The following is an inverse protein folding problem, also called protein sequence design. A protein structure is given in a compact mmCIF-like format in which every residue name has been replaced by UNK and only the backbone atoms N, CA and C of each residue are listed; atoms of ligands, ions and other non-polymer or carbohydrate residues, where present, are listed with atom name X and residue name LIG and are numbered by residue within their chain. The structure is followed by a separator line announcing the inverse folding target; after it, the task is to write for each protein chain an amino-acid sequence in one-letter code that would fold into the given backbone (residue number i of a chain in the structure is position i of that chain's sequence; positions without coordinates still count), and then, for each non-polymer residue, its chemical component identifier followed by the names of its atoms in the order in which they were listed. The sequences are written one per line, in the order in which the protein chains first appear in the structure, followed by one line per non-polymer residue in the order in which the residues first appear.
data_IF_151350971996
#
_entry.id   IF_151350971996
#
_cell.length_a   1.000
_cell.length_b   1.000
_cell.length_c   1.000
_cell.angle_alpha   90.00
_cell.angle_beta   90.00
_cell.angle_gamma   90.00
#
_symmetry.space_group_name_H-M   'P 1'
#
loop_
_entity.id
_entity.type
_entity.pdbx_description
1 polymer ?
#
# COMPACT_ATOMS: atom_id res chain seq x y z
N UNK A 1 16.86 78.73 -25.76
CA UNK A 1 16.12 78.49 -24.69
C UNK A 1 15.65 77.18 -24.71
N UNK A 2 16.74 76.39 -24.15
CA UNK A 2 16.33 74.78 -23.37
C UNK A 2 16.52 74.73 -22.20
N UNK A 3 15.72 74.06 -21.44
CA UNK A 3 15.70 72.96 -20.62
C UNK A 3 14.36 72.63 -20.11
N UNK A 4 14.78 71.32 -20.71
CA UNK A 4 12.93 70.40 -20.44
C UNK A 4 12.81 69.48 -19.22
N UNK A 5 11.54 69.63 -18.17
CA UNK A 5 11.09 69.49 -17.16
C UNK A 5 11.44 67.99 -17.37
N UNK A 6 12.34 67.19 -16.60
CA UNK A 6 12.39 65.80 -16.11
C UNK A 6 12.00 65.47 -15.19
N UNK A 7 10.68 64.94 -14.98
CA UNK A 7 9.45 64.77 -14.07
C UNK A 7 10.37 63.41 -13.53
N UNK A 8 10.82 63.15 -12.29
CA UNK A 8 11.19 62.42 -11.33
C UNK A 8 10.34 61.43 -11.32
N UNK A 9 9.88 60.68 -11.54
CA UNK A 9 9.60 59.22 -11.36
C UNK A 9 10.08 58.45 -10.04
N UNK A 10 8.91 58.99 -8.67
CA UNK A 10 8.75 58.51 -7.80
C UNK A 10 9.05 56.94 -8.00
N UNK A 11 9.87 55.90 -7.75
CA UNK A 11 10.01 54.57 -7.81
C UNK A 11 9.42 54.03 -6.50
N UNK A 12 8.25 53.96 -6.18
CA UNK A 12 7.76 53.26 -4.45
C UNK A 12 8.83 52.18 -4.95
N UNK A 13 9.79 51.87 -3.57
CA UNK A 13 10.27 50.38 -3.07
C UNK A 13 8.95 49.85 -2.42
N UNK A 14 8.48 48.62 -2.59
CA UNK A 14 7.92 47.77 -2.64
C UNK A 14 8.84 47.49 -1.40
N UNK A 15 8.50 47.53 -0.48
CA UNK A 15 9.45 46.98 1.30
C UNK A 15 8.89 45.56 1.00
N UNK A 16 9.37 44.53 0.45
CA UNK A 16 9.62 42.88 1.28
C UNK A 16 8.76 43.26 2.39
N UNK A 17 8.39 42.76 2.90
CA UNK A 17 7.53 42.69 4.17
C UNK A 17 8.33 41.04 5.01
N UNK A 18 9.42 41.27 5.48
CA UNK A 18 9.85 40.15 6.54
C UNK A 18 8.52 39.10 7.39
N UNK A 19 9.27 37.87 7.79
CA UNK A 19 8.28 37.14 7.71
C UNK A 19 8.37 37.20 9.95
N UNK A 20 7.43 36.74 10.01
CA UNK A 20 7.39 36.87 11.85
C UNK A 20 7.64 35.46 12.34
N UNK A 21 8.19 35.44 14.38
CA UNK A 21 8.65 34.48 14.53
C UNK A 21 7.04 34.02 14.74
N UNK A 22 5.75 34.51 15.18
CA UNK A 22 4.72 34.27 15.52
C UNK A 22 3.88 33.13 14.39
N UNK A 23 3.96 33.55 13.33
CA UNK A 23 3.45 33.12 12.08
C UNK A 23 4.14 31.41 11.70
N UNK A 24 5.77 31.58 12.21
CA UNK A 24 6.43 29.77 12.30
C UNK A 24 5.94 29.67 13.21
N UNK A 25 5.55 30.03 14.51
CA UNK A 25 5.27 29.59 15.71
C UNK A 25 4.02 28.80 15.46
N UNK A 26 2.82 29.39 14.81
CA UNK A 26 1.74 28.88 14.41
C UNK A 26 1.43 27.40 13.09
N UNK A 27 2.77 27.84 12.50
CA UNK A 27 2.62 26.49 11.32
C UNK A 27 3.49 25.41 12.04
N UNK A 28 4.21 25.69 13.02
CA UNK A 28 4.60 24.03 13.66
C UNK A 28 3.76 23.85 14.53
N UNK A 29 2.98 24.73 15.37
CA UNK A 29 1.93 24.02 15.50
C UNK A 29 0.98 23.37 15.17
N UNK A 30 0.55 23.70 13.62
CA UNK A 30 -0.45 23.07 12.89
C UNK A 30 0.32 21.82 12.33
N UNK A 31 1.51 21.78 11.82
CA UNK A 31 2.16 20.81 11.93
C UNK A 31 2.36 19.78 12.86
N UNK A 32 2.53 20.11 14.27
CA UNK A 32 2.41 19.37 15.20
C UNK A 32 1.32 18.96 15.66
N UNK A 33 0.04 18.94 15.66
CA UNK A 33 -1.24 18.51 15.50
C UNK A 33 -1.66 17.69 14.75
N UNK A 34 -1.32 18.20 13.00
CA UNK A 34 -1.25 16.87 12.02
C UNK A 34 -0.69 16.08 12.12
N UNK A 35 0.51 15.88 12.44
CA UNK A 35 1.39 14.81 12.57
C UNK A 35 0.99 13.82 13.81
N UNK A 36 0.28 14.51 14.81
CA UNK A 36 -0.18 13.74 15.90
C UNK A 36 -1.72 12.42 15.59
N UNK A 37 -2.39 13.17 15.01
CA UNK A 37 -3.63 12.70 13.80
C UNK A 37 -3.64 11.30 13.07
N UNK A 38 -2.43 11.83 11.95
CA UNK A 38 -2.16 11.13 10.87
C UNK A 38 -1.72 9.58 11.13
N UNK A 39 -1.30 9.82 12.29
CA UNK A 39 -0.56 7.92 12.85
C UNK A 39 -1.34 6.82 12.66
N UNK A 40 -2.71 6.94 12.84
CA UNK A 40 -3.19 6.16 13.80
C UNK A 40 -3.21 4.63 12.89
N UNK A 41 -2.43 3.70 13.62
CA UNK A 41 -2.81 2.17 13.69
C UNK A 41 -2.92 1.53 12.24
N UNK A 42 -1.94 1.25 11.82
CA UNK A 42 -1.61 0.47 10.81
C UNK A 42 -1.51 -1.02 11.11
N UNK A 43 -1.13 -1.04 12.20
CA UNK A 43 -0.63 -2.33 12.71
C UNK A 43 -1.92 -3.06 12.42
N UNK A 44 -3.08 -3.04 13.21
CA UNK A 44 -4.04 -3.74 13.45
C UNK A 44 -5.07 -4.30 12.02
N UNK A 45 -4.70 -3.36 11.13
CA UNK A 45 -5.06 -4.27 9.75
C UNK A 45 -4.00 -4.71 9.43
N UNK A 46 -2.53 -4.89 9.63
CA UNK A 46 -1.99 -5.84 9.11
C UNK A 46 -1.99 -6.97 9.17
N UNK A 47 -2.42 -7.62 10.41
CA UNK A 47 -2.76 -8.83 10.79
C UNK A 47 -4.36 -8.82 10.50
N UNK A 48 -5.41 -8.52 10.48
CA UNK A 48 -6.85 -8.97 9.84
C UNK A 48 -6.57 -9.29 8.47
N UNK A 49 -5.47 -8.43 7.86
CA UNK A 49 -5.07 -8.72 6.01
C UNK A 49 -4.63 -9.86 6.00
N UNK A 50 -3.37 -10.09 6.69
CA UNK A 50 -2.51 -11.91 6.99
C UNK A 50 -4.02 -12.67 7.40
N UNK A 51 -4.64 -12.53 8.68
CA UNK A 51 -5.64 -13.47 8.68
C UNK A 51 -6.79 -13.76 7.66
N UNK A 52 -7.50 -12.95 6.79
CA UNK A 52 -7.97 -12.62 5.62
C UNK A 52 -7.31 -13.16 4.52
N UNK A 53 -6.28 -13.02 4.09
CA UNK A 53 -5.46 -14.12 2.90
C UNK A 53 -5.48 -15.15 3.34
N UNK A 54 -4.66 -15.66 5.09
CA UNK A 54 -4.78 -16.96 5.02
C UNK A 54 -6.32 -17.71 4.96
N UNK A 55 -7.08 -17.14 4.96
CA UNK A 55 -8.72 -18.07 5.18
C UNK A 55 -8.98 -18.07 3.91
N UNK A 56 -8.41 -17.28 2.62
CA UNK A 56 -8.29 -16.95 1.35
C UNK A 56 -7.82 -18.31 0.96
N UNK A 57 -6.63 -18.46 1.42
CA UNK A 57 -5.75 -19.40 0.42
C UNK A 57 -6.19 -20.97 0.94
N UNK A 58 -6.49 -21.12 2.22
CA UNK A 58 -7.32 -22.48 2.60
C UNK A 58 -8.22 -22.75 1.84
N UNK A 59 -9.27 -21.81 1.36
CA UNK A 59 -10.44 -22.28 0.58
C UNK A 59 -9.66 -22.55 -0.87
N UNK A 60 -8.93 -21.32 -1.38
CA UNK A 60 -8.41 -22.30 -2.90
C UNK A 60 -7.87 -23.37 -2.91
N UNK A 61 -7.10 -24.21 -1.42
CA UNK A 61 -6.50 -24.92 -1.76
C UNK A 61 -7.99 -26.48 -1.55
N UNK A 62 -8.19 -26.10 -1.09
CA UNK A 62 -9.30 -26.69 -0.40
C UNK A 62 -10.47 -26.99 -1.88
N UNK A 63 -10.26 -25.97 -2.29
CA UNK A 63 -11.20 -26.40 -3.88
C UNK A 63 -10.27 -26.76 -4.90
N UNK A 64 -9.11 -26.82 -4.86
CA UNK A 64 -8.14 -27.29 -5.48
C UNK A 64 -8.15 -28.80 -5.41
N UNK A 65 -8.03 -29.09 -3.93
CA UNK A 65 -8.33 -30.71 -3.38
C UNK A 65 -9.29 -31.53 -4.07
N UNK A 66 -10.36 -30.69 -3.98
CA UNK A 66 -11.46 -31.37 -4.43
C UNK A 66 -11.75 -31.46 -5.86
N UNK A 67 -11.32 -30.62 -6.38
CA UNK A 67 -11.14 -30.50 -8.30
C UNK A 67 -10.36 -31.89 -8.72
N UNK A 68 -8.69 -31.89 -7.64
CA UNK A 68 -8.11 -33.03 -7.85
C UNK A 68 -8.61 -34.38 -7.56
N UNK A 69 -9.68 -34.52 -6.38
CA UNK A 69 -10.00 -35.86 -6.34
C UNK A 69 -11.28 -36.01 -6.90
N UNK A 70 -12.07 -35.03 -8.04
CA UNK A 70 -13.12 -35.32 -9.10
C UNK A 70 -12.58 -36.10 -10.07
N UNK A 71 -11.05 -35.14 -10.45
CA UNK A 71 -10.88 -35.98 -11.48
C UNK A 71 -9.89 -37.32 -11.11
N UNK A 72 -9.20 -37.66 -10.05
CA UNK A 72 -8.64 -38.69 -9.71
C UNK A 72 -9.24 -39.94 -8.82
N UNK A 73 -10.51 -39.46 -8.44
CA UNK A 73 -11.07 -39.93 -7.42
C UNK A 73 -10.56 -40.05 -5.73
N UNK A 74 -9.67 -39.70 -5.88
CA UNK A 74 -8.96 -39.67 -4.62
C UNK A 74 -8.27 -38.29 -4.67
N UNK A 75 -7.65 -38.12 -3.62
CA UNK A 75 -6.67 -36.83 -2.95
C UNK A 75 -5.29 -37.37 -2.73
N UNK A 76 -4.64 -36.18 -3.05
CA UNK A 76 -3.14 -36.61 -3.04
C UNK A 76 -2.54 -37.40 -2.24
N UNK A 77 -1.47 -37.80 -1.98
CA UNK A 77 -0.77 -38.76 -0.95
C UNK A 77 0.18 -37.58 -0.58
N UNK A 78 0.21 -37.94 1.32
CA UNK A 78 1.19 -37.33 2.12
C UNK A 78 2.81 -37.15 1.15
N UNK A 79 2.91 -38.36 0.77
CA UNK A 79 4.43 -38.03 -0.51
C UNK A 79 4.48 -37.02 -0.95
N UNK A 80 2.62 -37.04 -1.95
CA UNK A 80 3.19 -36.03 -2.97
C UNK A 80 2.77 -34.75 -2.87
N UNK A 81 2.05 -34.88 -1.54
CA UNK A 81 1.66 -33.38 -0.77
C UNK A 81 0.59 -32.56 -1.87
N UNK A 82 0.90 -31.11 -1.98
CA UNK A 82 -0.10 -30.26 -2.38
C UNK A 82 0.85 -29.80 -3.41
N UNK A 83 1.98 -30.37 -3.98
CA UNK A 83 2.59 -30.48 -5.23
C UNK A 83 2.11 -31.08 -6.22
N UNK A 84 1.16 -32.08 -6.02
CA UNK A 84 0.16 -32.63 -7.44
C UNK A 84 -0.72 -31.92 -6.97
N UNK A 85 -1.07 -30.80 -6.71
CA UNK A 85 -2.28 -30.02 -7.15
C UNK A 85 -1.96 -29.13 -8.68
N UNK A 86 -0.47 -28.69 -8.57
CA UNK A 86 0.39 -27.99 -10.14
C UNK A 86 1.13 -28.66 -10.51
N UNK A 87 1.49 -29.79 -10.60
CA UNK A 87 2.14 -30.90 -11.37
C UNK A 87 1.74 -32.34 -11.43
N UNK A 88 2.06 -33.04 -12.35
CA UNK A 88 2.03 -34.18 -12.32
C UNK A 88 2.45 -35.08 -11.10
N UNK A 89 2.32 -35.81 -10.24
CA UNK A 89 2.92 -36.84 -9.64
C UNK A 89 3.89 -37.67 -10.26
N UNK A 90 5.38 -37.46 -9.64
CA UNK A 90 6.20 -38.65 -10.02
C UNK A 90 6.24 -40.00 -9.84
N UNK A 91 5.58 -39.60 -7.69
CA UNK A 91 5.83 -40.82 -6.81
C UNK A 91 4.37 -41.26 -6.99
N UNK A 92 4.25 -42.86 -6.39
CA UNK A 92 2.74 -43.39 -6.80
C UNK A 92 1.76 -42.63 -5.82
N UNK A 93 0.67 -43.28 -6.36
CA UNK A 93 0.07 -43.86 -7.05
C UNK A 93 -0.32 -42.49 -8.46
N UNK A 94 -0.26 -43.28 -9.74
CA UNK A 94 0.09 -42.03 -10.55
C UNK A 94 -1.44 -41.73 -10.88
N UNK A 95 -1.77 -40.47 -10.87
CA UNK A 95 -3.29 -39.59 -11.10
C UNK A 95 -3.87 -40.52 -12.40
N UNK A 96 -4.87 -40.53 -12.12
CA UNK A 96 -5.95 -41.55 -13.20
C UNK A 96 -6.91 -40.27 -14.32
N UNK A 97 -6.69 -39.32 -13.86
CA UNK A 97 -6.79 -37.86 -14.83
C UNK A 97 -5.78 -36.97 -14.87
N UNK A 98 -5.15 -36.04 -15.76
CA UNK A 98 -4.03 -35.18 -14.92
C UNK A 98 -3.55 -34.73 -16.91
#
# INVERSE_FOLDING_TARGET
MNYPLSLARSTRRHLAKGFTLIELMVVLVIIGVLAALIVPNVLDRADDARTTAARTDVTNLMQALKLYRLDNQRFPTSEQGLQALIAKPTTGPQPLNW
#
